data_IF_621240907984
#
_entry.id   IF_621240907984
#
_cell.length_a   1.000
_cell.length_b   1.000
_cell.length_c   1.000
_cell.angle_alpha   90.00
_cell.angle_beta   90.00
_cell.angle_gamma   90.00
#
_symmetry.space_group_name_H-M   'P 1'
#
loop_
_entity.id
_entity.type
_entity.pdbx_description
1 polymer ?
#
# COMPACT_ATOMS: atom_id res chain seq x y z
N UNK A 1 -9.16 -46.30 0.74
CA UNK A 1 -9.07 -46.87 -0.63
C UNK A 1 -9.16 -46.40 -1.81
N UNK A 2 -8.60 -45.65 -2.76
CA UNK A 2 -8.39 -45.01 -3.55
C UNK A 2 -9.15 -45.81 -4.55
N UNK A 3 -9.88 -44.62 -5.42
CA UNK A 3 -10.50 -44.96 -6.60
C UNK A 3 -9.54 -45.16 -7.19
N UNK A 4 -10.05 -46.07 -8.73
CA UNK A 4 -9.40 -45.85 -10.31
C UNK A 4 -9.93 -44.51 -10.92
N UNK A 5 -8.81 -44.07 -11.49
CA UNK A 5 -9.59 -43.27 -12.52
C UNK A 5 -10.52 -43.44 -13.75
N UNK A 6 -11.92 -42.87 -13.46
CA UNK A 6 -12.67 -42.61 -13.44
C UNK A 6 -14.31 -43.57 -11.91
N UNK A 7 -13.41 -43.88 -11.37
CA UNK A 7 -14.14 -44.39 -10.22
C UNK A 7 -15.03 -42.99 -9.27
N UNK A 8 -16.25 -43.30 -8.36
CA UNK A 8 -16.87 -42.36 -7.96
C UNK A 8 -15.96 -41.51 -6.65
N UNK A 9 -15.99 -40.10 -6.50
CA UNK A 9 -15.19 -39.98 -5.37
C UNK A 9 -15.08 -40.48 -4.07
N UNK A 10 -13.76 -40.16 -3.25
CA UNK A 10 -13.21 -40.84 -1.78
C UNK A 10 -13.74 -40.11 -0.95
N UNK A 11 -14.07 -40.18 0.22
CA UNK A 11 -14.69 -39.48 0.94
C UNK A 11 -13.99 -39.80 3.12
N UNK A 12 -13.20 -38.87 3.35
CA UNK A 12 -12.93 -39.25 4.80
C UNK A 12 -14.22 -39.51 5.74
N UNK A 13 -15.25 -38.64 5.92
CA UNK A 13 -16.37 -38.34 6.80
C UNK A 13 -17.51 -37.97 5.35
N UNK A 14 -18.07 -38.68 5.22
CA UNK A 14 -19.36 -38.55 4.19
C UNK A 14 -20.64 -38.50 5.28
N UNK A 15 -21.91 -37.04 4.92
CA UNK A 15 -22.80 -36.89 5.90
C UNK A 15 -24.01 -36.98 4.99
N UNK A 16 -25.05 -37.52 4.68
CA UNK A 16 -25.74 -37.29 3.33
C UNK A 16 -27.30 -37.69 4.03
N UNK A 17 -28.32 -37.72 3.73
CA UNK A 17 -29.76 -37.37 4.20
C UNK A 17 -30.46 -36.07 5.45
N UNK A 18 -31.67 -36.59 5.37
CA UNK A 18 -31.98 -35.76 6.70
C UNK A 18 -31.46 -36.14 8.02
N UNK A 19 -30.67 -34.74 8.71
CA UNK A 19 -30.12 -34.78 9.86
C UNK A 19 -30.09 -33.33 10.65
N UNK A 20 -30.52 -33.55 11.89
CA UNK A 20 -30.30 -32.16 13.02
C UNK A 20 -28.69 -32.06 13.22
N UNK A 21 -28.16 -31.03 13.06
CA UNK A 21 -27.16 -30.99 13.82
C UNK A 21 -26.34 -31.43 14.15
N UNK A 22 -25.29 -31.73 13.01
CA UNK A 22 -23.92 -32.45 13.03
C UNK A 22 -22.75 -31.88 13.07
N UNK A 23 -22.39 -33.05 14.13
CA UNK A 23 -20.83 -31.82 13.94
C UNK A 23 -19.63 -32.81 14.21
N UNK A 24 -18.39 -32.47 13.35
CA UNK A 24 -17.17 -32.99 13.44
C UNK A 24 -15.91 -32.29 13.72
N UNK A 25 -15.70 -32.69 15.09
CA UNK A 25 -14.51 -31.99 15.85
C UNK A 25 -13.10 -32.75 16.70
N UNK A 26 -12.33 -31.97 15.97
CA UNK A 26 -11.04 -32.53 16.65
C UNK A 26 -10.44 -33.92 16.04
N UNK A 27 -10.86 -33.54 14.75
CA UNK A 27 -10.13 -35.32 13.83
C UNK A 27 -8.96 -34.96 13.22
N UNK A 28 -7.73 -35.97 12.95
CA UNK A 28 -7.51 -35.77 11.81
C UNK A 28 -7.49 -36.27 10.58
N UNK A 29 -8.09 -35.96 9.58
CA UNK A 29 -8.45 -36.76 8.38
C UNK A 29 -7.33 -36.83 7.47
N UNK A 30 -7.36 -37.39 6.86
CA UNK A 30 -6.09 -37.77 5.56
C UNK A 30 -7.39 -38.46 4.93
N UNK A 31 -6.36 -38.40 3.29
CA UNK A 31 -7.38 -39.22 2.07
C UNK A 31 -6.31 -39.16 0.84
N UNK A 32 -6.39 -40.01 0.10
CA UNK A 32 -5.41 -39.87 -1.23
C UNK A 32 -6.41 -40.78 -2.03
N UNK A 33 -6.40 -40.37 -2.89
CA UNK A 33 -6.67 -40.82 -3.92
C UNK A 33 -6.50 -40.70 -5.69
N UNK A 34 -6.49 -41.78 -6.74
CA UNK A 34 -6.17 -41.62 -7.74
C UNK A 34 -7.14 -40.66 -8.46
N UNK A 35 -8.28 -39.79 -8.23
CA UNK A 35 -9.75 -39.39 -8.99
C UNK A 35 -9.94 -38.28 -7.29
N UNK A 36 -11.52 -38.13 -7.43
CA UNK A 36 -11.99 -36.89 -7.08
C UNK A 36 -11.83 -37.13 -5.48
N UNK A 37 -11.84 -36.27 -4.38
CA UNK A 37 -11.18 -36.45 -3.25
C UNK A 37 -11.32 -35.54 -2.22
N UNK A 38 -12.45 -36.06 -1.08
CA UNK A 38 -13.02 -34.85 -0.38
C UNK A 38 -12.55 -35.44 1.05
N UNK A 39 -12.34 -34.62 1.85
CA UNK A 39 -11.97 -34.71 3.76
C UNK A 39 -13.66 -34.87 4.47
N UNK A 40 -14.15 -34.04 3.84
CA UNK A 40 -15.81 -33.56 4.69
C UNK A 40 -16.87 -33.50 3.95
N UNK A 41 -17.41 -34.29 3.56
CA UNK A 41 -18.72 -34.05 2.18
C UNK A 41 -20.05 -34.00 3.13
N UNK A 42 -20.73 -33.08 3.33
CA UNK A 42 -21.95 -33.00 3.57
C UNK A 42 -23.39 -32.86 2.52
N UNK A 43 -24.00 -33.28 2.39
CA UNK A 43 -25.27 -33.22 1.35
C UNK A 43 -26.46 -33.38 2.02
N UNK A 44 -27.40 -32.50 2.07
CA UNK A 44 -28.81 -32.98 2.34
C UNK A 44 -30.44 -32.78 1.17
N UNK A 45 -30.61 -33.27 1.35
CA UNK A 45 -31.88 -33.53 -0.05
C UNK A 45 -33.10 -32.83 0.15
N UNK A 46 -33.71 -32.90 1.68
CA UNK A 46 -34.83 -32.92 2.08
C UNK A 46 -35.20 -31.83 3.23
N UNK A 47 -33.82 -30.45 3.73
CA UNK A 47 -34.75 -29.49 4.43
C UNK A 47 -33.26 -28.82 5.16
N UNK A 48 -33.64 -28.11 5.61
CA UNK A 48 -32.20 -27.17 6.11
C UNK A 48 -31.62 -28.42 7.34
N UNK A 49 -30.45 -28.57 7.59
CA UNK A 49 -29.52 -29.02 8.24
C UNK A 49 -28.66 -28.28 8.63
N UNK A 50 -27.90 -28.33 9.27
CA UNK A 50 -26.79 -27.23 9.92
C UNK A 50 -25.45 -28.88 10.39
N UNK A 51 -24.31 -27.84 9.84
CA UNK A 51 -23.36 -28.67 9.83
C UNK A 51 -22.05 -28.38 10.75
N UNK A 52 -21.26 -28.52 11.69
CA UNK A 52 -20.74 -27.71 12.50
C UNK A 52 -18.74 -28.43 12.36
N UNK A 53 -18.12 -28.08 11.45
CA UNK A 53 -16.88 -28.67 11.44
C UNK A 53 -15.55 -27.66 12.04
N UNK A 54 -15.23 -28.00 13.23
CA UNK A 54 -14.32 -27.48 14.08
C UNK A 54 -12.85 -28.00 14.66
N UNK A 55 -11.69 -27.62 14.81
CA UNK A 55 -10.60 -27.81 15.17
C UNK A 55 -9.88 -29.58 14.48
N UNK A 56 -10.23 -29.54 13.42
CA UNK A 56 -10.00 -30.76 12.33
C UNK A 56 -8.62 -30.31 11.36
N UNK A 57 -7.64 -31.20 11.37
CA UNK A 57 -6.49 -31.38 10.82
C UNK A 57 -7.38 -32.04 9.42
N UNK A 58 -6.93 -31.66 8.49
CA UNK A 58 -7.37 -32.01 6.90
C UNK A 58 -6.53 -32.08 5.97
N UNK A 59 -6.15 -33.03 5.35
CA UNK A 59 -4.96 -33.25 4.22
C UNK A 59 -5.77 -34.48 3.43
N UNK A 60 -5.81 -33.79 2.16
CA UNK A 60 -6.63 -33.95 1.23
C UNK A 60 -5.53 -34.11 -0.37
N UNK A 61 -5.38 -34.72 -0.76
CA UNK A 61 -4.55 -35.31 -1.78
C UNK A 61 -5.34 -36.41 -3.07
N UNK A 62 -5.76 -36.04 -4.48
CA UNK A 62 -6.50 -35.89 -5.29
C UNK A 62 -6.22 -35.96 -6.38
N UNK A 63 -6.91 -36.59 -7.49
CA UNK A 63 -6.99 -35.54 -9.44
C UNK A 63 -8.56 -35.10 -9.52
N UNK A 64 -8.49 -34.06 -9.72
CA UNK A 64 -9.31 -32.88 -10.21
C UNK A 64 -9.77 -33.44 -11.65
N UNK A 65 -10.66 -33.45 -12.41
CA UNK A 65 -11.05 -32.95 -13.51
C UNK A 65 -12.18 -31.93 -14.31
N UNK A 66 -12.57 -32.73 -15.26
CA UNK A 66 -13.55 -31.17 -15.72
C UNK A 66 -14.93 -31.69 -15.41
N UNK A 67 -15.59 -32.53 -15.16
CA UNK A 67 -16.43 -32.66 -14.66
C UNK A 67 -17.04 -31.96 -13.44
N UNK A 68 -18.30 -32.09 -13.38
CA UNK A 68 -19.10 -31.06 -12.30
C UNK A 68 -18.58 -31.67 -10.80
N UNK A 69 -18.24 -32.78 -10.56
CA UNK A 69 -18.29 -33.63 -9.23
C UNK A 69 -16.68 -34.19 -9.00
N UNK A 70 -15.79 -33.79 -10.43
CA UNK A 70 -14.66 -34.22 -10.16
C UNK A 70 -13.88 -33.32 -9.13
N UNK A 71 -13.97 -33.13 -7.91
CA UNK A 71 -13.36 -32.09 -7.00
C UNK A 71 -12.76 -33.12 -6.37
N UNK A 72 -11.64 -31.98 -5.76
CA UNK A 72 -10.68 -32.15 -5.14
C UNK A 72 -10.69 -31.20 -3.65
N UNK A 73 -11.31 -31.49 -2.65
CA UNK A 73 -11.78 -30.11 -1.67
C UNK A 73 -11.21 -30.70 -0.01
N UNK A 74 -10.92 -30.14 1.14
CA UNK A 74 -10.88 -30.12 2.16
C UNK A 74 -12.50 -30.44 2.63
N UNK A 75 -13.48 -29.31 2.72
CA UNK A 75 -14.48 -29.71 2.74
C UNK A 75 -15.77 -29.17 1.73
N UNK A 76 -17.03 -30.15 1.48
CA UNK A 76 -17.68 -29.83 0.56
C UNK A 76 -18.90 -30.11 1.55
N UNK A 77 -19.84 -28.59 0.87
CA UNK A 77 -20.87 -28.64 1.57
C UNK A 77 -21.96 -28.41 0.61
N UNK A 78 -23.27 -28.96 0.72
CA UNK A 78 -24.20 -29.23 -0.45
C UNK A 78 -25.35 -29.17 0.27
N UNK A 79 -26.62 -27.82 -0.23
CA UNK A 79 -27.45 -28.02 0.37
C UNK A 79 -28.14 -28.09 2.03
N UNK A 80 -26.49 -27.00 3.01
CA UNK A 80 -26.66 -27.41 4.26
C UNK A 80 -26.18 -25.68 4.72
N UNK A 81 -26.58 -25.80 5.68
CA UNK A 81 -26.12 -24.33 6.73
C UNK A 81 -25.00 -25.19 7.06
N UNK A 82 -23.76 -24.43 7.31
CA UNK A 82 -22.43 -24.82 7.20
C UNK A 82 -21.49 -24.01 8.04
N UNK A 83 -20.76 -24.36 8.98
CA UNK A 83 -19.97 -23.57 10.24
C UNK A 83 -18.45 -24.44 10.11
N UNK A 84 -17.74 -23.20 9.88
CA UNK A 84 -15.99 -24.30 9.91
C UNK A 84 -14.93 -23.13 10.83
N UNK A 85 -14.92 -23.58 11.74
CA UNK A 85 -14.12 -23.11 13.25
C UNK A 85 -12.97 -24.09 13.38
N UNK A 86 -11.52 -22.69 13.17
CA UNK A 86 -10.29 -23.09 13.50
C UNK A 86 -10.11 -24.60 12.69
N UNK A 87 -10.00 -25.16 11.83
CA UNK A 87 -9.49 -26.10 11.07
C UNK A 87 -7.98 -25.54 9.99
N UNK A 88 -7.59 -26.66 10.08
CA UNK A 88 -6.24 -26.57 9.25
C UNK A 88 -6.39 -27.28 8.25
N UNK A 89 -6.37 -26.96 6.92
CA UNK A 89 -6.82 -27.97 5.92
C UNK A 89 -5.56 -27.47 4.59
N UNK A 90 -5.44 -28.88 3.75
CA UNK A 90 -4.43 -28.98 2.89
C UNK A 90 -5.06 -29.94 1.94
N UNK A 91 -5.14 -28.92 0.40
CA UNK A 91 -5.82 -30.21 -0.50
C UNK A 91 -4.54 -29.94 -1.84
N UNK A 92 -4.29 -31.07 -2.15
CA UNK A 92 -3.48 -31.10 -3.01
C UNK A 92 -4.28 -31.98 -4.47
N UNK A 93 -3.61 -31.33 -5.54
CA UNK A 93 -4.29 -31.75 -6.22
C UNK A 93 -2.94 -32.23 -7.34
N UNK A 94 -2.96 -33.54 -7.93
CA UNK A 94 -1.75 -33.75 -8.64
C UNK A 94 -1.96 -34.01 -9.96
N UNK A 95 -2.22 -33.55 -10.47
CA UNK A 95 -2.73 -33.30 -11.93
C UNK A 95 -2.58 -31.92 -12.28
N UNK A 96 -1.98 -31.72 -13.73
CA UNK A 96 -2.19 -30.06 -13.93
C UNK A 96 -3.38 -29.56 -14.51
N UNK A 97 -4.47 -30.31 -14.18
CA UNK A 97 -5.87 -29.70 -14.40
C UNK A 97 -6.15 -28.95 -12.94
N UNK A 98 -6.29 -27.55 -13.32
CA UNK A 98 -6.71 -26.97 -12.79
C UNK A 98 -7.91 -25.79 -12.96
N UNK A 99 -9.38 -26.31 -12.81
CA UNK A 99 -10.18 -25.33 -12.76
C UNK A 99 -10.50 -24.67 -11.90
N UNK A 100 -10.99 -23.29 -12.09
CA UNK A 100 -11.21 -22.49 -10.82
C UNK A 100 -12.77 -22.78 -9.93
N UNK A 101 -12.96 -23.93 -10.66
CA UNK A 101 -14.34 -24.45 -9.80
C UNK A 101 -14.20 -25.65 -8.66
N UNK A 102 -12.80 -26.51 -9.41
CA UNK A 102 -13.19 -27.98 -8.79
C UNK A 102 -11.80 -28.00 -7.48
N UNK A 103 -11.31 -26.69 -7.20
CA UNK A 103 -9.82 -27.33 -6.42
C UNK A 103 -10.19 -26.66 -5.42
N UNK A 104 -10.47 -26.71 -4.05
CA UNK A 104 -10.35 -25.29 -3.04
C UNK A 104 -10.61 -26.10 -1.24
N UNK A 105 -9.70 -25.66 -0.71
CA UNK A 105 -10.12 -25.90 0.95
C UNK A 105 -11.02 -26.03 1.43
N UNK A 106 -12.43 -25.10 1.35
CA UNK A 106 -13.74 -25.20 1.17
C UNK A 106 -14.26 -24.92 0.71
N UNK A 107 -15.19 -25.77 -0.34
CA UNK A 107 -16.38 -25.25 -1.29
C UNK A 107 -17.75 -25.64 -1.13
N UNK A 108 -18.64 -24.95 -1.85
CA UNK A 108 -20.28 -25.09 -2.06
C UNK A 108 -20.40 -25.36 -3.65
N UNK A 109 -21.20 -26.48 -3.88
CA UNK A 109 -21.09 -26.70 -5.74
C UNK A 109 -22.61 -27.22 -5.32
N UNK A 110 -23.71 -26.30 -5.10
CA UNK A 110 -24.71 -26.50 -5.23
C UNK A 110 -25.92 -26.47 -6.40
N UNK A 111 -26.53 -26.95 -6.31
CA UNK A 111 -27.22 -27.40 -7.72
C UNK A 111 -28.74 -26.70 -7.41
N UNK A 112 -29.44 -26.55 -5.87
CA UNK A 112 -31.16 -26.71 -5.97
C UNK A 112 -31.19 -25.06 -5.11
N UNK A 113 -32.57 -24.66 -5.44
CA UNK A 113 -32.88 -23.23 -5.08
C UNK A 113 -32.77 -22.93 -3.61
N UNK A 114 -31.89 -22.89 -3.07
CA UNK A 114 -31.88 -22.43 -1.30
C UNK A 114 -30.65 -21.41 -1.17
N UNK A 115 -30.79 -20.54 -0.19
CA UNK A 115 -29.84 -19.56 0.49
C UNK A 115 -29.20 -20.41 1.54
N UNK A 116 -28.51 -20.91 1.03
CA UNK A 116 -27.51 -21.41 2.29
C UNK A 116 -26.56 -20.61 2.74
N UNK A 117 -26.21 -20.69 4.45
CA UNK A 117 -25.92 -19.83 4.80
C UNK A 117 -24.50 -20.33 5.51
N UNK A 118 -23.68 -19.69 5.34
CA UNK A 118 -21.76 -19.95 5.61
C UNK A 118 -21.52 -19.08 6.94
N UNK A 119 -21.05 -20.03 7.81
CA UNK A 119 -19.91 -19.25 8.78
C UNK A 119 -18.67 -19.75 8.91
N UNK A 120 -17.63 -19.29 8.37
CA UNK A 120 -16.14 -19.51 8.09
C UNK A 120 -15.09 -18.88 8.52
N UNK A 121 -14.34 -19.30 9.82
CA UNK A 121 -14.04 -18.08 10.62
C UNK A 121 -12.39 -19.32 10.86
N UNK A 122 -11.31 -18.22 11.34
CA UNK A 122 -10.18 -18.66 11.80
C UNK A 122 -10.09 -20.02 12.00
N UNK A 123 -10.31 -20.40 10.66
CA UNK A 123 -8.97 -21.28 9.75
C UNK A 123 -7.97 -21.59 8.86
N UNK A 124 -7.34 -22.59 8.90
CA UNK A 124 -5.98 -22.20 8.08
C UNK A 124 -5.90 -23.23 6.93
N UNK A 125 -5.95 -22.48 5.45
CA UNK A 125 -6.32 -23.29 4.54
C UNK A 125 -5.05 -23.05 3.90
N UNK A 126 -4.42 -23.97 3.20
CA UNK A 126 -3.39 -23.98 2.18
C UNK A 126 -3.99 -25.11 0.69
N UNK A 127 -4.53 -24.75 -0.13
CA UNK A 127 -4.97 -25.31 -1.63
C UNK A 127 -4.47 -24.76 -3.23
N UNK A 128 -4.10 -25.79 -3.79
CA UNK A 128 -3.28 -25.87 -4.79
C UNK A 128 -4.57 -25.10 -6.21
N UNK A 129 -5.48 -24.86 -5.76
CA UNK A 129 -7.14 -24.48 -6.48
C UNK A 129 -6.70 -22.63 -6.45
N UNK A 130 -7.47 -22.07 -7.23
CA UNK A 130 -7.44 -20.83 -7.17
C UNK A 130 -7.64 -19.73 -6.47
N UNK A 131 -8.84 -20.75 -5.75
CA UNK A 131 -9.29 -20.27 -4.23
C UNK A 131 -8.91 -21.19 -3.06
N UNK A 132 -8.77 -20.22 -1.68
CA UNK A 132 -8.79 -21.27 -0.67
C UNK A 132 -10.40 -21.96 -0.56
N UNK A 133 -10.87 -20.66 -0.34
CA UNK A 133 -12.85 -21.03 -0.17
C UNK A 133 -13.62 -20.67 -1.31
N UNK A 134 -14.11 -21.43 -1.78
CA UNK A 134 -15.26 -21.27 -3.19
C UNK A 134 -16.58 -21.53 -2.63
N UNK A 135 -17.54 -20.80 -2.62
CA UNK A 135 -18.56 -20.62 -2.68
C UNK A 135 -19.79 -20.30 -3.77
N UNK A 136 -20.18 -21.04 -4.57
CA UNK A 136 -21.39 -20.99 -5.79
C UNK A 136 -22.24 -19.85 -5.31
N UNK A 137 -22.98 -20.10 -4.29
CA UNK A 137 -24.39 -19.26 -3.84
C UNK A 137 -24.29 -19.28 -2.43
N UNK A 138 -24.55 -18.10 -1.44
CA UNK A 138 -25.09 -17.68 -0.47
C UNK A 138 -25.66 -16.60 0.02
N UNK A 139 -26.53 -16.97 1.22
CA UNK A 139 -27.01 -15.26 1.64
C UNK A 139 -26.77 -15.51 2.90
N UNK A 140 -26.59 -14.14 3.78
CA UNK A 140 -26.10 -13.81 5.12
C UNK A 140 -24.84 -14.56 5.81
N UNK A 141 -23.92 -14.72 4.86
CA UNK A 141 -22.54 -15.82 4.89
C UNK A 141 -21.60 -15.15 5.14
N UNK A 142 -20.69 -15.40 6.18
CA UNK A 142 -19.34 -14.60 6.12
C UNK A 142 -17.80 -15.55 5.92
N UNK A 143 -16.97 -15.03 5.31
CA UNK A 143 -15.72 -15.49 5.56
C UNK A 143 -14.52 -14.65 6.54
N UNK A 144 -14.57 -14.90 7.55
CA UNK A 144 -13.89 -13.73 8.32
C UNK A 144 -12.58 -14.33 9.11
N UNK A 145 -11.34 -13.57 9.36
CA UNK A 145 -10.37 -14.16 10.07
C UNK A 145 -9.38 -15.31 9.77
N UNK A 146 -9.85 -16.02 8.65
CA UNK A 146 -9.00 -17.17 7.66
C UNK A 146 -7.45 -17.36 7.52
N UNK A 147 -7.13 -17.50 7.47
CA UNK A 147 -5.38 -17.60 7.06
C UNK A 147 -5.76 -18.47 6.08
N UNK A 148 -5.36 -17.76 4.54
CA UNK A 148 -5.69 -18.51 3.35
C UNK A 148 -4.62 -18.29 2.12
N UNK A 149 -4.48 -19.31 1.89
CA UNK A 149 -3.34 -19.24 0.54
C UNK A 149 -3.71 -20.66 -0.15
N UNK A 150 -4.19 -19.74 -1.68
CA UNK A 150 -4.51 -20.71 -2.68
C UNK A 150 -2.92 -20.84 -3.97
N UNK A 151 -4.04 -21.08 -5.45
CA UNK A 151 -2.18 -21.45 -5.98
C UNK A 151 -1.37 -19.97 -6.52
N UNK A 152 -1.94 -18.90 -6.78
CA UNK A 152 -1.93 -17.46 -6.92
C UNK A 152 -2.53 -16.48 -6.01
N UNK A 153 -3.43 -16.58 -5.15
CA UNK A 153 -4.25 -15.73 -4.33
C UNK A 153 -4.19 -16.11 -2.96
N UNK A 154 -4.05 -15.37 -1.89
CA UNK A 154 -4.02 -15.48 -0.79
C UNK A 154 -4.79 -14.13 0.13
N UNK A 155 -5.31 -14.44 1.35
CA UNK A 155 -6.28 -13.38 2.38
C UNK A 155 -7.21 -13.36 1.57
N UNK A 156 -7.83 -12.17 2.01
CA UNK A 156 -9.35 -11.76 1.29
C UNK A 156 -9.65 -12.25 -0.39
N UNK A 157 -8.45 -12.43 -1.21
CA UNK A 157 -8.55 -12.43 -2.99
C UNK A 157 -8.62 -14.08 -2.60
N UNK A 158 -8.26 -15.14 -2.11
CA UNK A 158 -8.24 -16.64 -2.17
C UNK A 158 -10.20 -17.30 -1.50
N UNK A 159 -10.80 -15.97 -1.32
CA UNK A 159 -12.14 -16.17 -0.82
C UNK A 159 -13.00 -15.64 -1.62
N UNK A 160 -14.24 -16.60 -2.15
CA UNK A 160 -15.17 -15.72 -3.10
C UNK A 160 -16.44 -16.18 -2.47
N UNK A 161 -18.07 -15.54 -2.61
CA UNK A 161 -18.84 -16.21 -3.11
C UNK A 161 -19.59 -15.27 -4.15
N UNK A 162 -19.74 -16.20 -5.69
CA UNK A 162 -19.74 -16.19 -6.69
C UNK A 162 -21.26 -15.60 -7.11
N UNK A 163 -22.28 -15.65 -6.37
CA UNK A 163 -23.18 -15.03 -6.33
C UNK A 163 -24.38 -14.95 -4.69
N UNK A 164 -25.07 -14.47 -4.58
CA UNK A 164 -25.66 -14.11 -3.78
C UNK A 164 -26.23 -12.62 -3.19
N UNK A 165 -26.83 -12.73 -1.67
CA UNK A 165 -26.75 -11.35 -1.32
C UNK A 165 -25.96 -11.39 0.84
N UNK A 166 -25.63 -10.39 0.96
CA UNK A 166 -24.93 -10.23 2.07
C UNK A 166 -24.16 -10.95 2.64
N UNK A 167 -23.32 -11.06 1.30
CA UNK A 167 -22.34 -11.98 1.97
C UNK A 167 -20.88 -11.20 2.27
N UNK A 168 -19.91 -11.37 3.49
CA UNK A 168 -18.92 -10.75 3.59
C UNK A 168 -17.90 -11.89 3.79
N UNK A 169 -16.37 -11.45 2.82
CA UNK A 169 -15.06 -11.68 2.76
C UNK A 169 -14.77 -10.56 3.46
N UNK A 170 -13.53 -10.54 4.27
CA UNK A 170 -13.09 -9.56 5.04
C UNK A 170 -11.93 -10.20 6.20
N UNK A 171 -11.09 -9.47 6.18
CA UNK A 171 -9.83 -9.90 7.28
C UNK A 171 -9.23 -11.28 7.64
N UNK A 172 -9.23 -11.37 6.22
CA UNK A 172 -8.26 -12.67 5.88
C UNK A 172 -6.93 -12.69 5.88
N UNK A 173 -6.24 -13.63 6.30
CA UNK A 173 -4.63 -13.23 6.34
C UNK A 173 -4.11 -14.11 5.29
N UNK A 174 -2.93 -13.50 4.62
CA UNK A 174 -2.39 -12.14 5.10
C UNK A 174 -3.01 -11.43 4.35
N UNK A 175 -3.43 -10.06 5.11
CA UNK A 175 -3.90 -8.82 4.82
C UNK A 175 -3.54 -7.60 3.52
N UNK A 176 -3.89 -7.23 2.85
CA UNK A 176 -3.13 -5.73 1.99
C UNK A 176 -2.75 -4.82 2.77
N UNK A 177 -1.32 -4.29 2.69
CA UNK A 177 -0.96 -3.33 3.57
C UNK A 177 -0.75 -1.71 2.74
N UNK A 178 -0.95 -0.72 2.84
CA UNK A 178 -0.66 0.09 1.71
C UNK A 178 0.82 0.79 2.40
N UNK A 179 1.65 1.51 1.61
CA UNK A 179 2.95 1.89 2.17
C UNK A 179 2.42 3.75 2.00
N UNK A 180 2.64 4.22 3.60
CA UNK A 180 2.37 5.94 3.42
C UNK A 180 3.67 6.15 3.54
N UNK A 181 4.79 7.13 2.02
CA UNK A 181 5.52 7.55 2.70
C UNK A 181 5.70 9.17 2.81
N UNK A 182 6.61 9.39 3.66
CA UNK A 182 6.41 11.05 3.87
C UNK A 182 7.67 11.47 3.85
N UNK A 183 8.41 12.05 2.70
CA UNK A 183 9.19 12.93 3.00
C UNK A 183 9.15 14.43 2.69
N UNK A 184 10.37 15.21 2.92
CA UNK A 184 9.93 16.59 2.45
C UNK A 184 11.44 17.19 1.44
N UNK A 185 11.33 18.03 1.12
CA UNK A 185 12.34 18.45 0.18
C UNK A 185 13.39 19.01 1.14
N UNK A 186 14.19 18.48 0.98
CA UNK A 186 15.89 18.79 1.63
C UNK A 186 17.29 19.67 0.60
N UNK A 187 17.97 20.22 1.69
CA UNK A 187 19.09 21.18 1.35
C UNK A 187 20.57 20.11 1.06
N UNK A 188 21.02 20.73 0.24
CA UNK A 188 22.04 19.29 -0.17
C UNK A 188 23.30 19.54 1.33
N UNK A 189 23.79 18.64 1.62
CA UNK A 189 24.55 18.50 2.46
C UNK A 189 23.96 18.04 4.01
N UNK A 190 22.44 18.49 3.85
CA UNK A 190 21.90 18.00 4.70
C UNK A 190 20.99 16.78 4.78
N UNK A 191 20.61 16.14 6.33
CA UNK A 191 19.91 15.00 6.25
C UNK A 191 18.97 15.22 5.46
N UNK A 192 17.68 14.59 5.00
CA UNK A 192 16.58 13.66 4.36
C UNK A 192 16.15 13.17 5.52
N UNK A 193 15.11 13.27 6.03
CA UNK A 193 14.26 12.44 6.90
C UNK A 193 12.89 11.59 6.06
N UNK A 194 13.03 10.24 6.27
CA UNK A 194 12.08 9.87 5.24
C UNK A 194 10.96 8.88 6.16
N UNK A 195 9.70 8.99 7.05
CA UNK A 195 8.93 8.63 7.27
C UNK A 195 8.29 7.67 6.19
N UNK A 196 8.05 5.99 7.32
CA UNK A 196 7.01 5.75 6.66
C UNK A 196 6.16 4.89 7.00
N UNK A 197 5.18 5.05 6.92
CA UNK A 197 3.74 3.93 7.61
C UNK A 197 3.03 3.29 7.12
N UNK A 198 2.77 1.70 7.66
CA UNK A 198 2.09 0.98 7.01
C UNK A 198 1.21 0.51 8.49
N UNK A 199 0.21 -0.37 8.13
CA UNK A 199 -1.08 -0.73 8.94
C UNK A 199 -0.11 -0.70 10.48
N UNK A 200 -0.50 -0.47 11.01
CA UNK A 200 -0.06 -0.73 13.09
C UNK A 200 0.15 -1.76 13.45
N UNK A 201 -0.30 -2.78 12.60
CA UNK A 201 -0.16 -4.17 13.11
C UNK A 201 1.13 -4.81 12.30
N UNK A 202 1.54 -4.17 11.45
CA UNK A 202 2.74 -4.97 10.95
C UNK A 202 4.13 -5.23 11.19
N UNK A 203 4.63 -5.89 11.00
CA UNK A 203 6.25 -6.10 11.53
C UNK A 203 7.46 -6.71 10.94
N UNK A 204 8.69 -6.71 11.46
CA UNK A 204 9.38 -6.96 10.86
C UNK A 204 10.58 -5.81 9.83
N UNK A 205 10.78 -5.94 8.59
CA UNK A 205 11.57 -5.04 8.16
C UNK A 205 10.97 -4.89 6.72
N UNK A 206 11.36 -2.96 6.31
CA UNK A 206 11.15 -2.53 5.20
C UNK A 206 12.20 -2.09 4.11
N UNK A 207 12.64 -2.35 3.35
CA UNK A 207 13.65 -1.79 2.56
C UNK A 207 13.21 -0.74 1.54
N UNK A 208 14.70 0.60 1.62
CA UNK A 208 14.04 2.00 1.38
C UNK A 208 15.23 2.11 0.40
N UNK A 209 14.81 2.23 -0.71
CA UNK A 209 16.17 2.77 -1.36
C UNK A 209 15.87 4.24 -1.78
N UNK A 210 17.15 4.98 -1.68
CA UNK A 210 16.86 6.41 -2.31
C UNK A 210 18.58 6.30 -2.15
N UNK A 211 18.86 7.63 -3.01
CA UNK A 211 20.03 7.81 -3.34
C UNK A 211 21.63 6.81 -4.02
N UNK A 212 20.59 5.89 -5.04
CA UNK A 212 21.07 4.31 -5.07
C UNK A 212 21.59 3.55 -4.30
N UNK A 213 21.00 3.54 -2.89
CA UNK A 213 21.32 2.83 -1.58
C UNK A 213 20.38 2.33 -1.57
N UNK A 214 20.23 0.81 -0.66
CA UNK A 214 19.84 0.41 -0.17
C UNK A 214 19.78 0.24 1.52
N UNK A 215 18.39 0.91 2.28
CA UNK A 215 18.18 0.88 3.65
C UNK A 215 17.13 -0.30 4.63
N UNK A 216 17.58 -1.34 5.05
CA UNK A 216 16.41 -1.87 5.85
C UNK A 216 16.42 -1.43 7.19
N UNK A 217 15.34 -1.10 7.14
CA UNK A 217 14.92 -0.14 8.80
C UNK A 217 13.79 -1.05 9.91
N UNK A 218 13.83 -1.20 10.66
CA UNK A 218 12.90 -1.99 11.37
C UNK A 218 11.46 -1.67 11.19
N UNK A 219 10.22 -2.02 11.66
CA UNK A 219 8.82 -1.63 11.79
C UNK A 219 8.70 -1.23 13.35
N UNK A 220 8.24 -0.81 13.69
CA UNK A 220 7.80 -0.38 15.13
C UNK A 220 6.01 0.40 15.05
N UNK A 221 5.09 -0.66 15.26
CA UNK A 221 3.48 -0.17 15.32
C UNK A 221 3.62 0.07 14.00
N UNK A 222 3.96 -0.68 12.94
CA UNK A 222 3.60 -0.09 11.60
C UNK A 222 4.74 0.45 11.13
N UNK A 223 5.54 1.49 11.76
CA UNK A 223 6.10 2.82 11.01
C UNK A 223 8.02 2.41 11.20
N UNK A 224 8.46 3.36 10.30
CA UNK A 224 10.07 3.69 10.59
C UNK A 224 10.40 4.82 10.21
N UNK A 225 11.32 5.40 10.72
CA UNK A 225 12.57 6.32 10.08
C UNK A 225 13.54 6.05 9.41
N UNK A 226 13.85 6.96 8.30
CA UNK A 226 15.11 6.63 7.82
C UNK A 226 15.64 8.23 7.74
N UNK A 227 16.96 8.74 8.27
CA UNK A 227 17.69 9.63 7.82
C UNK A 227 18.47 9.45 6.80
N UNK A 228 18.84 10.00 5.91
CA UNK A 228 19.98 10.13 5.00
C UNK A 228 20.65 11.22 4.46
N UNK A 229 21.93 11.47 4.51
CA UNK A 229 22.85 12.74 4.22
C UNK A 229 23.13 12.40 2.61
N UNK A 230 24.15 13.15 2.11
CA UNK A 230 24.96 13.34 0.75
C UNK A 230 24.07 12.47 -0.32
N UNK A 231 23.00 12.97 -0.37
CA UNK A 231 22.13 12.84 -1.53
C UNK A 231 22.33 13.95 -2.60
N UNK A 232 22.60 13.69 -3.96
CA UNK A 232 22.46 14.46 -5.50
C UNK A 232 21.37 15.34 -5.13
N UNK A 233 22.17 16.47 -5.90
CA UNK A 233 21.40 17.40 -5.82
C UNK A 233 20.17 16.94 -7.00
N UNK A 234 19.02 17.73 -7.10
CA UNK A 234 17.75 17.50 -8.07
C UNK A 234 16.95 16.79 -7.54
N UNK A 235 16.02 15.99 -8.39
CA UNK A 235 14.73 15.13 -7.83
C UNK A 235 15.50 13.51 -7.33
N UNK A 236 14.89 13.10 -6.70
CA UNK A 236 15.36 11.53 -6.11
C UNK A 236 14.24 11.28 -5.65
N UNK A 237 14.36 9.77 -5.83
CA UNK A 237 13.12 8.79 -5.65
C UNK A 237 13.50 8.42 -4.50
N UNK A 238 12.51 7.84 -3.51
CA UNK A 238 12.58 6.99 -2.86
C UNK A 238 11.50 5.78 -3.35
N UNK A 239 11.59 4.39 -2.96
CA UNK A 239 10.91 3.14 -3.07
C UNK A 239 10.79 2.75 -1.71
N UNK A 240 10.56 2.21 -1.14
CA UNK A 240 9.96 1.32 -0.13
C UNK A 240 9.31 -0.13 -0.69
N UNK A 241 10.14 -0.93 -0.32
CA UNK A 241 9.69 -2.59 -0.19
C UNK A 241 9.32 -3.09 0.98
N UNK A 242 8.27 -3.99 1.17
CA UNK A 242 7.79 -4.89 2.11
C UNK A 242 7.48 -5.85 2.08
N UNK A 243 8.74 -6.75 2.74
CA UNK A 243 8.22 -8.70 2.13
C UNK A 243 7.04 -8.89 2.80
N UNK A 244 6.08 -8.14 3.61
CA UNK A 244 4.70 -9.07 4.11
C UNK A 244 5.70 -9.68 6.04
N UNK A 245 4.83 -9.84 6.75
CA UNK A 245 4.95 -10.54 7.82
C UNK A 245 4.12 -11.81 8.27
N UNK A 246 3.37 -12.58 7.36
CA UNK A 246 2.52 -13.55 7.39
C UNK A 246 1.22 -13.15 7.88
N UNK A 247 1.01 -11.80 8.41
CA UNK A 247 -0.35 -11.21 8.59
C UNK A 247 -0.67 -10.24 7.23
N UNK A 248 0.16 -9.53 6.64
CA UNK A 248 0.54 -8.84 5.81
C UNK A 248 1.30 -9.69 4.74
N UNK A 249 0.22 -9.31 3.30
CA UNK A 249 1.43 -9.34 1.69
C UNK A 249 2.15 -8.19 1.79
N UNK A 250 3.15 -8.55 0.83
CA UNK A 250 4.34 -8.14 0.67
C UNK A 250 3.54 -6.55 -0.26
N UNK A 251 3.85 -5.45 0.05
CA UNK A 251 3.74 -4.01 -0.66
C UNK A 251 5.17 -3.51 -1.15
N UNK A 252 4.78 -2.39 -1.89
CA UNK A 252 5.80 -1.56 -2.29
C UNK A 252 4.96 -0.54 -2.72
N UNK A 253 5.54 1.06 -2.78
CA UNK A 253 5.30 2.28 -2.99
C UNK A 253 6.56 2.97 -3.54
N UNK A 254 6.32 4.16 -4.26
CA UNK A 254 7.58 5.14 -4.41
C UNK A 254 7.28 6.95 -4.12
N UNK A 255 7.81 8.04 -4.46
CA UNK A 255 7.67 8.98 -4.13
C UNK A 255 8.76 9.79 -4.59
N UNK A 256 8.98 10.99 -4.83
CA UNK A 256 9.66 11.88 -5.02
C UNK A 256 9.49 12.88 -4.29
N UNK A 257 11.39 13.38 -3.87
CA UNK A 257 11.35 14.97 -3.38
C UNK A 257 12.80 15.43 -3.83
N UNK A 258 12.81 16.79 -3.93
CA UNK A 258 13.62 17.56 -4.04
C UNK A 258 14.62 18.19 -3.57
N UNK A 259 15.83 17.35 -4.07
CA UNK A 259 17.06 18.00 -2.96
C UNK A 259 18.13 19.51 -3.29
N UNK A 260 17.81 20.10 -2.84
CA UNK A 260 18.25 21.61 -3.53
C UNK A 260 19.87 22.04 -3.11
N UNK A 261 20.51 23.05 -4.12
CA UNK A 261 21.98 22.95 -4.10
C UNK A 261 22.24 24.66 -4.28
N UNK A 262 20.98 25.35 -3.98
CA UNK A 262 20.67 26.60 -3.74
C UNK A 262 21.20 27.77 -5.27
N UNK A 263 21.43 27.10 -6.23
CA UNK A 263 21.30 27.54 -7.53
C UNK A 263 19.70 27.69 -8.52
N UNK A 264 20.20 29.16 -8.14
CA UNK A 264 18.48 29.83 -8.29
C UNK A 264 18.17 30.20 -10.00
N UNK A 265 17.62 29.54 -11.12
CA UNK A 265 17.49 30.09 -12.31
C UNK A 265 15.83 30.44 -12.47
N UNK A 266 15.42 31.21 -13.66
CA UNK A 266 14.02 31.18 -13.88
C UNK A 266 12.71 30.07 -13.64
N UNK A 267 13.83 28.89 -13.94
CA UNK A 267 12.73 27.57 -13.68
C UNK A 267 13.01 27.13 -12.47
N UNK A 268 13.43 26.98 -11.78
CA UNK A 268 13.35 26.78 -10.22
C UNK A 268 13.21 27.81 -9.21
N UNK A 269 13.03 29.00 -9.36
CA UNK A 269 13.07 30.26 -8.93
C UNK A 269 11.35 29.90 -7.80
N UNK A 270 10.91 29.41 -8.13
CA UNK A 270 9.39 28.88 -7.38
C UNK A 270 9.49 27.65 -6.81
N UNK A 271 10.83 27.23 -6.56
CA UNK A 271 11.18 26.48 -6.01
C UNK A 271 11.64 27.03 -4.61
N UNK A 272 12.55 28.04 -4.48
CA UNK A 272 13.19 28.57 -3.25
C UNK A 272 12.17 29.57 -2.69
N UNK A 273 11.40 30.14 -3.40
CA UNK A 273 10.27 31.44 -3.02
C UNK A 273 8.69 30.73 -3.35
N UNK A 274 8.28 30.41 -2.34
CA UNK A 274 6.91 29.77 -2.36
C UNK A 274 5.96 30.66 -1.97
N UNK A 275 4.86 31.22 -2.46
CA UNK A 275 4.04 32.20 -2.49
C UNK A 275 5.10 33.97 -2.14
N UNK A 276 6.51 33.89 -3.09
CA UNK A 276 7.42 34.93 -2.71
C UNK A 276 7.50 35.17 -1.43
N UNK A 277 7.90 34.16 -0.56
CA UNK A 277 8.42 33.91 0.55
C UNK A 277 9.35 32.70 0.39
N UNK A 278 10.43 32.54 0.96
CA UNK A 278 11.77 31.77 1.22
C UNK A 278 11.50 30.38 1.76
N UNK A 279 11.44 29.22 0.78
CA UNK A 279 11.01 28.25 1.60
C UNK A 279 11.64 27.74 2.71
N UNK A 280 10.92 27.04 3.47
CA UNK A 280 11.20 26.28 4.96
C UNK A 280 12.89 25.49 4.62
N UNK A 281 12.68 24.72 3.79
CA UNK A 281 13.56 23.73 4.30
C UNK A 281 15.51 24.63 3.74
N UNK A 282 14.87 25.82 2.66
CA UNK A 282 16.57 26.37 2.83
C UNK A 282 16.62 27.00 3.68
N UNK A 283 17.98 26.47 4.41
CA UNK A 283 18.49 26.54 5.82
C UNK A 283 19.04 27.79 6.04
N UNK A 284 19.21 28.49 7.01
CA UNK A 284 19.89 29.55 7.63
C UNK A 284 21.57 30.04 7.33
N UNK A 285 21.85 30.63 6.90
CA UNK A 285 22.94 31.01 5.89
C UNK A 285 23.83 30.52 5.13
N UNK A 286 22.42 29.76 4.04
CA UNK A 286 22.16 29.17 2.66
C UNK A 286 22.82 30.54 1.61
N UNK A 287 23.82 29.76 0.83
CA UNK A 287 23.68 31.10 -0.52
C UNK A 287 22.95 29.94 -1.42
N UNK A 288 22.09 31.47 -1.93
CA UNK A 288 21.40 31.23 -3.39
C UNK A 288 22.26 31.66 -4.50
N UNK A 289 22.82 31.07 -5.54
CA UNK A 289 23.17 31.82 -6.53
C UNK A 289 22.43 31.69 -7.89
N UNK A 290 21.89 32.88 -7.76
CA UNK A 290 21.08 33.51 -9.05
C UNK A 290 21.76 33.73 -10.54
N UNK A 291 21.36 33.06 -11.42
CA UNK A 291 21.87 32.71 -12.31
C UNK A 291 20.97 33.05 -13.87
N UNK A 292 20.90 34.51 -14.77
CA UNK A 292 20.49 34.24 -15.55
C UNK A 292 19.18 35.68 -15.40
N UNK A 293 18.07 35.68 -16.13
CA UNK A 293 17.14 36.90 -16.12
C UNK A 293 15.94 36.46 -15.49
N UNK A 294 15.57 37.16 -14.82
CA UNK A 294 13.91 37.08 -14.54
C UNK A 294 12.89 38.61 -14.22
N UNK A 295 12.02 38.18 -15.00
CA UNK A 295 11.32 39.03 -15.26
C UNK A 295 9.83 39.03 -15.05
N UNK A 296 9.32 39.73 -14.12
CA UNK A 296 8.03 39.84 -13.22
C UNK A 296 7.00 40.21 -14.37
N UNK A 297 5.79 39.97 -14.76
CA UNK A 297 4.73 40.33 -15.75
C UNK A 297 3.50 39.82 -15.09
N UNK A 298 2.33 39.97 -15.62
CA UNK A 298 0.97 40.56 -15.61
C UNK A 298 0.76 38.83 -14.59
N UNK A 299 1.26 37.40 -15.48
CA UNK A 299 1.10 36.31 -15.29
C UNK A 299 1.91 35.26 -14.50
N UNK A 300 3.08 36.28 -14.18
CA UNK A 300 4.33 35.48 -13.54
C UNK A 300 4.51 36.69 -12.43
N UNK A 301 5.34 36.51 -11.00
CA UNK A 301 5.36 37.56 -10.27
C UNK A 301 6.95 36.91 -9.29
N UNK A 302 7.99 37.28 -9.72
CA UNK A 302 9.43 37.18 -8.90
C UNK A 302 9.08 37.76 -7.34
N UNK A 303 7.88 37.30 -6.80
CA UNK A 303 7.95 37.89 -5.51
C UNK A 303 9.56 37.28 -4.61
N UNK A 304 10.03 37.99 -3.90
CA UNK A 304 11.09 37.87 -3.00
C UNK A 304 11.14 38.33 -1.42
N UNK A 305 11.26 38.00 -0.68
CA UNK A 305 10.27 37.59 1.26
C UNK A 305 11.71 36.74 1.79
N UNK A 306 12.85 37.41 1.93
CA UNK A 306 13.55 37.08 2.97
C UNK A 306 13.42 37.40 4.55
N UNK A 307 13.66 36.27 5.13
CA UNK A 307 12.68 35.79 6.40
C UNK A 307 13.42 35.23 6.96
N UNK A 308 14.45 34.63 6.69
CA UNK A 308 16.04 34.35 7.56
C UNK A 308 17.19 34.74 6.50
N UNK A 309 18.37 34.78 7.55
CA UNK A 309 19.59 35.16 7.16
C UNK A 309 20.26 34.07 5.95
N UNK A 310 20.43 35.00 4.76
CA UNK A 310 21.03 34.34 3.39
C UNK A 310 21.74 35.58 2.84
N UNK A 311 22.52 34.09 1.54
CA UNK A 311 23.20 34.90 1.09
C UNK A 311 22.95 34.99 -0.35
N UNK A 312 22.47 35.80 -0.78
CA UNK A 312 22.11 36.05 -2.14
C UNK A 312 23.44 36.47 -3.18
N UNK A 313 24.11 36.03 -4.37
CA UNK A 313 25.18 35.94 -5.11
C UNK A 313 24.57 36.06 -6.53
N UNK A 314 25.66 36.16 -7.26
CA UNK A 314 25.32 35.64 -8.56
C UNK A 314 27.07 35.52 -9.16
N UNK A 315 27.30 34.06 -9.35
CA UNK A 315 28.83 33.75 -8.98
C UNK A 315 28.71 34.01 -11.27
N UNK A 316 27.70 33.90 -11.73
CA UNK A 316 28.04 34.26 -13.20
C UNK A 316 28.00 35.53 -13.72
N UNK A 317 27.31 36.25 -12.92
CA UNK A 317 27.63 38.10 -13.07
C UNK A 317 26.49 38.61 -13.83
N UNK A 318 25.54 37.04 -14.32
CA UNK A 318 23.98 37.62 -15.37
C UNK A 318 22.87 37.99 -14.33
N UNK A 319 22.83 37.92 -13.07
CA UNK A 319 21.19 37.73 -12.64
C UNK A 319 20.75 38.97 -12.82
N UNK A 320 19.80 38.96 -13.34
CA UNK A 320 19.14 40.39 -13.65
C UNK A 320 17.84 40.14 -12.91
N UNK A 321 17.13 40.50 -12.02
CA UNK A 321 15.83 41.09 -11.66
C UNK A 321 14.99 42.18 -11.87
N UNK A 322 14.17 42.10 -12.65
CA UNK A 322 13.07 42.85 -12.79
C UNK A 322 11.39 42.26 -12.20
N UNK A 323 11.46 43.19 -11.33
CA UNK A 323 10.27 42.91 -10.99
C UNK A 323 9.03 43.51 -11.22
N UNK A 324 9.19 44.68 -12.06
CA UNK A 324 8.28 45.10 -12.78
C UNK A 324 6.96 45.83 -11.47
N UNK A 325 8.15 46.52 -10.83
CA UNK A 325 7.55 47.60 -9.68
C UNK A 325 6.64 48.79 -10.22
N UNK A 326 5.66 49.34 -10.38
CA UNK A 326 5.29 50.39 -10.88
C UNK A 326 5.56 51.34 -9.95
N UNK A 327 6.09 52.56 -10.71
CA UNK A 327 6.73 53.82 -9.82
C UNK A 327 5.03 54.03 -9.43
N UNK A 328 5.19 54.47 -8.40
CA UNK A 328 3.75 55.09 -7.30
C UNK A 328 3.23 55.02 -6.31
N UNK A 329 3.42 53.30 -6.33
CA UNK A 329 2.98 53.06 -4.63
C UNK A 329 3.01 53.42 -3.63
N UNK A 330 2.24 54.19 -3.24
CA UNK A 330 2.29 54.20 -1.40
C UNK A 330 2.76 53.06 -0.41
N UNK A 331 3.32 53.25 0.69
CA UNK A 331 3.49 52.69 1.65
C UNK A 331 1.93 52.49 1.81
N UNK A 332 1.35 51.22 1.95
CA UNK A 332 -0.13 50.68 2.38
C UNK A 332 -0.47 50.14 0.91
N UNK A 333 -0.65 50.37 -0.17
CA UNK A 333 -1.37 49.69 -1.16
C UNK A 333 -0.43 48.93 -2.34
N UNK A 334 -1.37 47.82 -2.32
CA UNK A 334 0.03 46.42 -2.81
C UNK A 334 0.76 46.97 -3.75
N UNK A 335 1.66 47.26 -3.67
CA UNK A 335 3.27 47.70 -4.40
C UNK A 335 3.28 47.04 -5.75
N UNK A 336 2.39 45.73 -5.52
CA UNK A 336 3.39 45.04 -7.16
C UNK A 336 4.29 43.97 -6.73
N UNK A 337 5.12 43.62 -7.52
CA UNK A 337 6.31 42.82 -6.93
C UNK A 337 7.12 43.60 -6.16
N UNK A 338 7.80 43.13 -5.41
CA UNK A 338 9.15 44.21 -4.25
C UNK A 338 10.01 42.55 -3.83
N UNK A 339 11.05 43.02 -3.65
CA UNK A 339 12.24 42.50 -3.13
C UNK A 339 12.26 42.79 -1.62
N UNK A 340 11.86 42.24 -0.85
CA UNK A 340 11.64 42.70 0.62
C UNK A 340 12.42 41.37 2.00
N UNK A 341 13.28 42.34 2.86
CA UNK A 341 13.96 41.87 3.41
C UNK A 341 13.59 42.19 5.10
N UNK A 342 12.85 41.06 5.27
CA UNK A 342 11.95 41.79 6.93
C UNK A 342 13.50 40.76 8.26
N UNK A 343 12.42 41.37 9.66
CA UNK A 343 13.68 40.82 10.45
C UNK A 343 14.29 39.81 10.80
N UNK A 344 13.22 38.75 10.48
CA UNK A 344 14.22 37.36 10.24
C UNK A 344 15.28 37.04 9.25
N UNK A 345 15.63 37.92 8.20
CA UNK A 345 16.21 38.46 7.19
C UNK A 345 17.51 39.03 7.46
N UNK A 346 17.39 39.50 8.68
CA UNK A 346 18.77 40.21 9.45
C UNK A 346 20.20 39.14 8.87
N UNK A 347 20.94 40.25 8.87
CA UNK A 347 22.63 39.33 8.50
C UNK A 347 22.52 39.18 7.12
N UNK A 348 21.54 39.04 6.46
CA UNK A 348 21.59 38.77 4.95
C UNK A 348 22.31 39.10 4.11
N UNK A 349 23.61 38.47 3.03
CA UNK A 349 23.81 39.51 2.21
C UNK A 349 23.82 39.12 0.81
N UNK A 350 23.82 40.49 -0.21
CA UNK A 350 22.72 40.35 -1.39
C UNK A 350 24.52 40.98 -2.04
N UNK A 351 24.59 40.21 -3.14
CA UNK A 351 25.61 40.65 -4.17
C UNK A 351 25.74 40.45 -5.18
N UNK A 352 26.33 41.43 -6.57
CA UNK A 352 26.36 40.71 -7.75
C UNK A 352 25.16 40.70 -9.04
N UNK A 353 23.58 40.82 -8.10
CA UNK A 353 23.12 40.87 -8.39
C UNK A 353 22.39 42.41 -9.12
N UNK A 354 21.72 42.13 -10.28
CA UNK A 354 21.20 43.64 -10.96
C UNK A 354 19.50 43.70 -10.32
N UNK A 355 19.38 44.71 -9.97
CA UNK A 355 17.34 44.66 -9.87
C UNK A 355 17.28 46.14 -10.96
N UNK A 356 16.48 45.70 -11.46
CA UNK A 356 16.14 46.82 -12.18
C UNK A 356 14.19 46.97 -12.04
N UNK A 357 13.77 48.28 -12.43
CA UNK A 357 12.21 48.12 -12.05
C UNK A 357 11.97 47.20 -11.12
N UNK A 358 12.44 47.32 -9.94
CA UNK A 358 12.70 47.02 -8.52
C UNK A 358 12.28 48.08 -6.90
N UNK A 359 11.72 47.44 -6.47
CA UNK A 359 11.59 48.80 -4.86
C UNK A 359 12.15 47.25 -4.11
N UNK A 360 13.12 47.29 -2.94
CA UNK A 360 14.07 46.81 -2.48
C UNK A 360 13.61 47.80 -0.34
N UNK A 361 12.95 46.63 -0.13
CA UNK A 361 12.23 47.29 1.39
C UNK A 361 12.83 46.38 1.83
N UNK A 362 13.75 47.12 3.05
CA UNK A 362 14.30 46.78 4.44
C UNK A 362 13.37 47.10 5.59
N UNK A 363 12.69 46.02 6.28
CA UNK A 363 12.05 46.27 6.82
C UNK A 363 12.20 45.50 8.38
N UNK A 364 12.14 46.42 9.30
CA UNK A 364 12.94 45.84 10.76
C UNK A 364 14.18 45.20 10.71
N UNK A 365 15.11 45.19 9.73
CA UNK A 365 16.28 44.05 9.40
C UNK A 365 17.61 44.55 9.73
N UNK A 366 18.58 44.03 10.58
CA UNK A 366 19.64 44.51 10.79
C UNK A 366 20.67 43.93 10.37
N UNK A 367 21.88 44.69 10.23
CA UNK A 367 23.55 43.99 9.09
C UNK A 367 22.97 43.59 8.14
N UNK A 368 21.87 43.69 7.25
CA UNK A 368 21.59 43.64 5.77
C UNK A 368 22.88 44.19 5.06
N UNK A 369 23.59 43.46 3.89
CA UNK A 369 24.73 44.24 2.92
C UNK A 369 24.24 44.07 1.62
N UNK A 370 23.91 45.07 0.88
CA UNK A 370 23.89 45.29 -0.32
C UNK A 370 24.87 45.54 -0.98
N UNK A 371 25.65 44.48 -1.99
CA UNK A 371 26.66 45.20 -2.45
C UNK A 371 26.76 44.81 -4.00
N UNK A 372 27.73 45.57 -4.99
CA UNK A 372 27.19 44.99 -6.60
C UNK A 372 28.58 44.87 -6.81
#
# INVERSE_FOLDING_TARGET
>A
TGGKEGAGAAYAVQVTGPYNNFVVKGNNLTTVSNGPNLGVYSQNYYGATEITAENNWINVTGFAGPAEFALVSGMEFQDTVAKAYNNTIYVQNVNEYNDDNNIAGITYVQSTSGSHQFDIQNNTIYSEGKYAVLIKSAKDSQIIGNTLYAHELNGDDAAIFKSGTNNVVKNNYPMSTDIIIDVNNAWIGKEAVIGITLNSAATGTANIMVGGKTYTVNLTDGKATLKVSDLPAGENTVKVDYDGDGKFKSSTNSTTFKVFDGIVTNETFFDYFINGTLADYVPEGATLDFRGKFYSHDDVKFDLAINKPINMISTTGDAFIDLNTTAGSLLGENPGSCFTINNGGSGSNVSGIIFHNSQVWIYDAHNVVLNN
#
